data_IF_449847953057
#
_entry.id   IF_449847953057
#
_cell.length_a   1.000
_cell.length_b   1.000
_cell.length_c   1.000
_cell.angle_alpha   90.00
_cell.angle_beta   90.00
_cell.angle_gamma   90.00
#
_symmetry.space_group_name_H-M   'P 1'
#
loop_
_entity.id
_entity.type
_entity.pdbx_description
1 polymer ?
#
# COMPACT_ATOMS: atom_id res chain seq x y z
N UNK A 1 -0.80 22.09 7.41
CA UNK A 1 -0.47 22.05 6.14
C UNK A 1 -1.50 21.84 5.55
N UNK A 2 -1.65 22.76 4.04
CA UNK A 2 -2.67 23.07 3.04
C UNK A 2 -2.44 22.07 2.20
N UNK A 3 -2.75 21.18 2.39
CA UNK A 3 -2.91 19.79 1.48
C UNK A 3 -3.99 20.40 -0.37
N UNK A 4 -3.33 20.00 -1.21
CA UNK A 4 -3.93 20.27 -2.42
C UNK A 4 -3.98 19.24 -3.16
N UNK A 5 -4.96 19.18 -4.23
CA UNK A 5 -5.28 18.30 -5.06
C UNK A 5 -4.27 18.34 -5.97
N UNK A 6 -3.71 16.88 -6.30
CA UNK A 6 -2.60 16.54 -7.34
C UNK A 6 -3.41 15.95 -8.55
N UNK A 7 -3.06 16.35 -9.31
CA UNK A 7 -3.72 15.61 -10.66
C UNK A 7 -2.88 14.33 -10.97
N UNK A 8 -3.28 13.05 -11.54
CA UNK A 8 -2.91 11.78 -11.53
C UNK A 8 -2.47 11.82 -13.05
N UNK A 9 -1.56 10.95 -13.16
CA UNK A 9 -1.20 10.63 -14.56
C UNK A 9 -2.06 9.27 -15.09
N UNK A 10 -2.08 9.45 -16.37
CA UNK A 10 -3.14 8.25 -16.91
C UNK A 10 -2.53 7.19 -16.20
N UNK A 11 -1.11 6.49 -16.06
CA UNK A 11 -0.76 5.47 -15.44
C UNK A 11 -1.37 5.18 -14.08
N UNK A 12 -1.52 5.79 -12.75
CA UNK A 12 -2.11 6.11 -11.85
C UNK A 12 -3.64 5.87 -11.84
N UNK A 13 -4.17 6.60 -12.85
CA UNK A 13 -5.66 6.44 -13.16
C UNK A 13 -6.13 4.97 -13.64
N UNK A 14 -4.88 4.59 -14.37
CA UNK A 14 -4.89 2.93 -14.45
C UNK A 14 -5.04 2.07 -13.52
N UNK A 15 -3.75 2.53 -12.71
CA UNK A 15 -4.06 1.73 -11.76
C UNK A 15 -5.02 1.98 -10.60
N UNK A 16 -5.54 3.02 -10.24
CA UNK A 16 -6.75 3.10 -9.39
C UNK A 16 -8.05 2.52 -10.06
N UNK A 17 -8.03 2.31 -11.33
CA UNK A 17 -9.24 2.10 -11.87
C UNK A 17 -8.90 0.68 -11.13
N UNK A 18 -7.60 -0.34 -11.06
CA UNK A 18 -7.84 -1.79 -11.32
C UNK A 18 -8.14 -1.63 -9.56
N UNK A 19 -7.93 -0.99 -8.31
CA UNK A 19 -7.77 -1.14 -7.16
C UNK A 19 -9.56 -0.71 -6.16
N UNK A 20 -10.21 -0.01 -6.95
CA UNK A 20 -11.43 0.37 -6.72
C UNK A 20 -12.43 -1.37 -6.68
N UNK A 21 -12.64 -1.18 -5.52
CA UNK A 21 -13.73 -2.59 -5.42
C UNK A 21 -12.92 -3.58 -4.85
N UNK A 22 -11.91 -3.42 -4.54
CA UNK A 22 -10.60 -4.10 -3.81
C UNK A 22 -10.66 -4.00 -2.20
N UNK A 23 -10.66 -4.72 -1.12
CA UNK A 23 -10.00 -4.40 0.10
C UNK A 23 -9.15 -4.59 0.32
N UNK A 24 -8.17 -3.48 1.22
CA UNK A 24 -7.24 -3.39 1.88
C UNK A 24 -6.81 -4.40 2.83
N UNK A 25 -6.31 -5.60 2.88
CA UNK A 25 -6.01 -6.63 3.75
C UNK A 25 -4.84 -5.91 4.77
N UNK A 26 -3.83 -5.45 3.91
CA UNK A 26 -3.04 -5.35 5.30
C UNK A 26 -1.94 -4.78 4.55
N UNK A 27 -0.49 -3.96 4.94
CA UNK A 27 0.43 -3.14 4.34
C UNK A 27 1.95 -3.62 4.75
N UNK A 28 2.77 -3.97 4.50
CA UNK A 28 4.29 -3.67 4.55
C UNK A 28 4.78 -2.48 4.09
N UNK A 29 6.18 -1.87 5.16
CA UNK A 29 7.00 -0.48 4.44
C UNK A 29 8.20 -1.48 3.56
N UNK A 30 8.72 -1.48 2.64
CA UNK A 30 10.36 -1.74 2.59
C UNK A 30 10.78 -0.60 1.79
N UNK A 31 11.82 -0.81 2.21
CA UNK A 31 12.75 0.79 1.85
C UNK A 31 11.40 2.17 1.72
N UNK A 32 11.85 2.73 0.36
CA UNK A 32 10.46 4.16 -0.35
C UNK A 32 9.18 3.65 -0.45
N UNK A 33 8.56 2.70 -0.32
CA UNK A 33 7.61 2.48 -0.50
C UNK A 33 6.67 1.47 0.52
N UNK A 34 5.44 2.26 0.31
CA UNK A 34 4.07 1.39 1.20
C UNK A 34 3.67 0.37 -0.29
N UNK A 35 3.37 -0.71 0.73
CA UNK A 35 2.84 -2.19 -0.36
C UNK A 35 1.74 -2.87 0.42
N UNK A 36 0.38 -2.17 0.22
CA UNK A 36 -0.55 -2.56 0.55
C UNK A 36 -1.24 -3.61 -0.45
N UNK A 37 -1.84 -4.74 0.12
CA UNK A 37 -1.96 -6.31 -0.23
C UNK A 37 -3.56 -6.35 -0.13
N UNK A 38 -4.33 -6.62 -1.61
CA UNK A 38 -5.45 -6.63 -1.95
C UNK A 38 -6.03 -7.61 -1.80
N UNK A 39 -7.31 -8.04 -1.22
CA UNK A 39 -7.79 -8.90 -1.50
C UNK A 39 -8.29 -9.82 -2.82
N UNK A 40 -7.96 -9.11 -3.93
CA UNK A 40 -7.62 -9.97 -5.19
C UNK A 40 -6.36 -10.79 -5.55
N UNK A 41 -5.41 -10.30 -4.42
CA UNK A 41 -4.36 -11.32 -4.83
C UNK A 41 -2.77 -10.24 -5.63
N UNK A 42 -3.82 -8.81 -5.17
CA UNK A 42 -2.87 -7.86 -5.55
C UNK A 42 -1.68 -7.29 -4.82
N UNK A 43 -0.44 -6.81 -5.19
CA UNK A 43 0.41 -5.64 -4.44
C UNK A 43 0.24 -4.51 -5.00
N UNK A 44 -0.52 -3.06 -4.17
CA UNK A 44 -0.51 -1.75 -4.55
C UNK A 44 0.55 -1.36 -4.11
N UNK A 45 1.84 -0.96 -4.55
CA UNK A 45 2.83 0.03 -4.45
C UNK A 45 2.60 1.44 -4.54
N UNK A 46 3.16 1.95 -3.46
CA UNK A 46 3.33 3.34 -3.73
C UNK A 46 4.79 4.06 -2.85
N UNK A 47 4.89 4.57 -3.79
CA UNK A 47 6.21 5.09 -4.18
C UNK A 47 6.74 6.54 -3.02
N UNK A 48 8.05 6.98 -2.99
CA UNK A 48 7.78 8.45 -2.13
C UNK A 48 7.21 9.41 -2.78
N UNK A 49 7.65 9.65 -4.26
CA UNK A 49 7.11 10.62 -4.91
C UNK A 49 6.09 10.53 -5.00
N UNK A 50 4.93 9.29 -4.55
CA UNK A 50 3.57 9.30 -5.18
C UNK A 50 3.46 8.04 -6.34
N UNK A 51 4.43 8.06 -7.09
CA UNK A 51 4.27 7.05 -8.53
C UNK A 51 3.54 5.59 -7.93
N UNK A 52 2.89 5.06 -8.97
CA UNK A 52 1.98 3.72 -7.85
C UNK A 52 2.62 2.72 -9.19
N UNK A 53 2.38 1.27 -8.51
CA UNK A 53 2.90 0.21 -9.94
C UNK A 53 1.27 -0.88 -8.42
N UNK A 54 1.08 -1.90 -9.74
CA UNK A 54 0.06 -3.01 -9.36
C UNK A 54 0.58 -4.61 -9.87
N UNK A 55 0.98 -5.02 -9.24
CA UNK A 55 1.57 -6.62 -9.86
C UNK A 55 1.04 -7.20 -8.49
N UNK A 56 0.90 -8.88 -9.37
CA UNK A 56 0.37 -10.28 -8.44
C UNK A 56 1.38 -10.19 -7.36
N UNK A 57 0.75 -10.31 -6.28
CA UNK A 57 1.76 -10.67 -4.85
C UNK A 57 2.81 -11.17 -4.79
N UNK A 58 3.05 -12.52 -5.84
CA UNK A 58 4.19 -13.43 -5.94
C UNK A 58 4.69 -12.95 -6.65
N UNK A 59 4.58 -12.06 -7.86
CA UNK A 59 5.50 -11.07 -8.83
C UNK A 59 6.57 -10.26 -8.09
N UNK A 60 5.18 -9.37 -7.24
CA UNK A 60 5.69 -8.06 -6.24
C UNK A 60 6.99 -8.32 -4.88
N UNK A 61 6.45 -9.70 -4.47
CA UNK A 61 7.65 -10.14 -3.65
C UNK A 61 9.00 -10.45 -4.04
N UNK A 62 8.90 -11.10 -5.39
CA UNK A 62 9.98 -11.90 -5.77
C UNK A 62 11.00 -10.55 -6.35
N UNK A 63 10.16 -9.05 -6.96
CA UNK A 63 10.83 -8.03 -7.20
C UNK A 63 11.56 -7.11 -6.27
N UNK A 64 10.68 -7.39 -5.28
CA UNK A 64 11.51 -6.25 -3.61
C UNK A 64 12.79 -6.81 -3.48
N UNK A 65 13.50 -5.38 -4.70
CA UNK A 65 15.07 -5.48 -4.31
C UNK A 65 15.04 -4.17 -3.66
N UNK A 66 15.71 -4.03 -2.55
CA UNK A 66 16.04 -3.57 -1.75
C UNK A 66 17.09 -3.66 -0.70
N UNK A 67 18.22 -3.01 -0.55
CA UNK A 67 19.46 -3.74 0.09
C UNK A 67 19.30 -4.19 1.39
N UNK A 68 17.96 -4.59 1.97
CA UNK A 68 17.65 -4.97 3.36
C UNK A 68 17.11 -6.00 3.54
N UNK A 69 16.30 -6.54 2.57
CA UNK A 69 15.59 -7.87 2.58
C UNK A 69 16.55 -8.97 1.98
N UNK A 70 16.20 -9.89 3.05
CA UNK A 70 16.76 -11.30 3.05
C UNK A 70 16.05 -12.42 2.65
N UNK A 71 16.56 -13.68 1.92
CA UNK A 71 16.03 -14.29 1.16
C UNK A 71 14.97 -15.04 2.58
N UNK A 72 15.09 -14.70 3.63
CA UNK A 72 14.12 -15.32 4.41
C UNK A 72 13.46 -13.87 4.72
N UNK A 73 13.46 -13.07 4.87
CA UNK A 73 12.45 -11.49 4.56
C UNK A 73 11.46 -11.87 3.63
N UNK A 74 11.80 -12.42 2.40
CA UNK A 74 10.76 -12.31 1.29
C UNK A 74 9.67 -13.63 1.87
N UNK A 75 10.56 -14.93 2.37
CA UNK A 75 9.55 -16.01 2.73
C UNK A 75 8.45 -15.64 4.14
N UNK A 76 8.73 -14.72 4.52
CA UNK A 76 7.91 -14.42 5.89
C UNK A 76 6.79 -13.33 5.13
N UNK A 77 7.34 -12.87 3.98
CA UNK A 77 6.66 -11.84 3.21
C UNK A 77 5.65 -12.59 2.31
N UNK A 78 6.10 -13.38 1.78
CA UNK A 78 5.45 -14.31 1.25
C UNK A 78 4.10 -15.18 1.97
N UNK A 79 5.19 -16.00 3.32
CA UNK A 79 3.86 -16.62 4.00
C UNK A 79 2.92 -15.45 4.74
N UNK A 80 2.88 -14.32 5.15
CA UNK A 80 2.25 -13.28 5.59
C UNK A 80 1.39 -12.69 4.65
N UNK A 81 1.32 -12.71 3.55
CA UNK A 81 0.67 -12.61 2.39
C UNK A 81 -0.30 -13.26 2.56
N UNK A 82 0.12 -14.52 2.28
CA UNK A 82 -0.79 -15.83 1.98
C UNK A 82 -1.99 -16.11 2.98
N UNK A 83 -1.43 -15.49 4.20
CA UNK A 83 -2.02 -15.61 5.48
C UNK A 83 -3.04 -14.78 5.85
N UNK A 84 -2.82 -13.70 5.08
CA UNK A 84 -3.40 -12.13 5.37
C UNK A 84 -5.19 -12.68 4.18
N UNK A 85 -4.31 -13.18 2.45
CA UNK A 85 -5.50 -13.84 1.59
C UNK A 85 -6.14 -14.80 2.00
N UNK A 86 -6.34 -15.40 2.75
CA UNK A 86 -6.80 -16.75 3.53
C UNK A 86 -7.39 -16.07 4.55
N UNK A 87 -6.75 -15.53 5.41
CA UNK A 87 -7.69 -15.13 6.74
C UNK A 87 -8.34 -13.77 6.94
N UNK A 88 -8.11 -12.64 5.94
CA UNK A 88 -8.30 -11.67 5.94
C UNK A 88 -7.28 -10.90 6.98
N UNK A 89 -8.24 -9.45 7.55
CA UNK A 89 -7.65 -8.74 8.73
C UNK A 89 -7.53 -9.48 9.91
N UNK A 90 -8.20 -10.41 10.10
CA UNK A 90 -8.00 -11.67 11.62
C UNK A 90 -6.90 -12.47 11.31
N UNK A 91 -6.24 -12.18 10.41
CA UNK A 91 -4.75 -12.72 10.30
C UNK A 91 -3.65 -12.25 11.82
N UNK A 92 -3.15 -13.09 12.45
CA UNK A 92 -2.66 -12.80 13.34
C UNK A 92 -1.27 -13.32 13.27
N UNK A 93 -0.15 -12.71 14.53
CA UNK A 93 1.23 -13.29 14.25
C UNK A 93 2.05 -13.04 12.98
N UNK A 94 2.03 -12.24 12.02
CA UNK A 94 2.32 -11.53 10.82
C UNK A 94 4.02 -11.05 11.38
N UNK A 95 4.60 -10.96 10.56
CA UNK A 95 6.20 -10.63 11.16
C UNK A 95 6.53 -9.70 10.17
N UNK A 96 5.95 -9.44 9.16
CA UNK A 96 6.51 -7.93 8.16
C UNK A 96 5.14 -7.10 7.49
N UNK A 97 3.94 -8.31 7.30
CA UNK A 97 2.86 -7.39 6.97
C UNK A 97 2.35 -6.65 8.19
N UNK A 98 1.69 -5.44 8.52
CA UNK A 98 0.72 -5.31 9.56
C UNK A 98 -0.74 -5.81 9.01
N UNK A 99 -1.91 -6.53 9.41
CA UNK A 99 -3.14 -6.38 9.14
C UNK A 99 -3.81 -5.03 9.18
N UNK A 100 -4.57 -4.74 8.20
CA UNK A 100 -5.61 -3.45 8.22
C UNK A 100 -6.31 -3.79 9.20
N UNK A 101 -6.35 -2.35 10.40
CA UNK A 101 -7.36 -2.87 11.63
C UNK A 101 -8.56 -2.48 11.49
N UNK A 102 -8.88 -1.89 10.14
CA UNK A 102 -10.15 -1.45 9.63
C UNK A 102 -10.57 -2.28 8.42
N UNK A 103 -12.31 -1.78 7.99
CA UNK A 103 -12.03 -2.35 6.94
C UNK A 103 -12.61 -1.19 5.72
N UNK A 104 -11.77 -1.73 4.90
CA UNK A 104 -11.16 -0.75 3.58
C UNK A 104 -11.34 -1.08 2.29
N UNK A 105 -13.27 -1.15 2.18
CA UNK A 105 -13.45 -1.60 0.55
C UNK A 105 -13.15 -0.22 -0.37
N UNK A 106 -12.30 -0.58 -1.24
CA UNK A 106 -11.95 1.07 -1.85
C UNK A 106 -13.18 1.81 -2.05
N UNK A 107 -13.52 2.79 -2.14
CA UNK A 107 -14.75 3.23 -3.18
C UNK A 107 -14.10 4.73 -4.24
N UNK A 108 -13.21 4.94 -3.22
CA UNK A 108 -12.32 6.32 -4.23
C UNK A 108 -11.00 6.22 -3.53
N UNK A 109 -10.03 6.86 -4.18
CA UNK A 109 -8.43 6.95 -4.07
C UNK A 109 -8.28 8.75 -4.26
N UNK A 110 -8.03 9.85 -3.22
CA UNK A 110 -7.59 11.41 -3.56
C UNK A 110 -5.91 11.35 -3.29
N UNK A 111 -5.54 11.89 -3.67
CA UNK A 111 -4.49 12.10 -3.67
C UNK A 111 -3.66 14.28 -3.99
N UNK A 112 -3.11 13.87 -2.78
CA UNK A 112 -2.61 15.56 -2.56
C UNK A 112 -1.23 15.45 -2.04
N UNK A 113 -0.90 17.09 -2.24
CA UNK A 113 0.25 17.24 -2.19
C UNK A 113 0.45 18.51 -0.88
N UNK A 114 1.60 18.94 -0.43
CA UNK A 114 2.24 19.73 0.22
C UNK A 114 3.77 19.98 0.11
N UNK A 115 3.85 20.75 -0.62
CA UNK A 115 5.46 21.11 -0.94
C UNK A 115 6.18 19.71 -0.90
N UNK A 116 6.76 18.76 -0.39
CA UNK A 116 7.98 17.83 -0.64
C UNK A 116 6.75 16.59 -0.06
N UNK A 117 5.97 16.98 0.33
CA UNK A 117 4.56 15.79 0.98
C UNK A 117 4.15 15.01 -0.16
N UNK A 118 3.82 14.12 -0.29
CA UNK A 118 2.35 13.44 -0.96
C UNK A 118 1.18 12.86 -0.11
N UNK A 119 0.18 12.58 -0.03
CA UNK A 119 -0.68 12.39 1.22
C UNK A 119 -1.60 10.94 0.32
N UNK A 120 -1.67 10.14 -0.05
CA UNK A 120 -2.88 9.39 -0.57
C UNK A 120 -3.85 8.56 0.23
N UNK A 121 -4.97 9.44 -0.36
CA UNK A 121 -5.99 8.92 0.91
C UNK A 121 -7.28 7.77 0.03
N UNK A 122 -7.06 6.69 0.62
CA UNK A 122 -7.40 4.87 0.05
C UNK A 122 -9.03 5.20 0.73
N UNK A 123 -9.65 5.96 0.20
CA UNK A 123 -11.56 6.41 0.47
C UNK A 123 -12.14 4.49 0.88
N UNK A 124 -12.18 3.93 1.85
CA UNK A 124 -12.72 2.73 2.16
C UNK A 124 -14.47 3.04 2.35
N UNK A 125 -14.97 2.17 2.52
CA UNK A 125 -16.97 2.30 2.59
C UNK A 125 -17.16 2.79 3.43
N UNK A 126 -16.15 2.04 5.12
CA UNK A 126 -16.44 2.32 6.53
C UNK A 126 -15.21 2.81 6.98
N UNK A 127 -13.95 2.90 6.54
CA UNK A 127 -12.68 3.85 7.12
C UNK A 127 -11.83 3.61 5.73
N UNK A 128 -10.73 4.83 6.03
CA UNK A 128 -9.70 4.82 5.26
C UNK A 128 -8.55 4.52 5.27
N UNK A 129 -7.93 4.19 4.39
CA UNK A 129 -6.48 3.91 4.65
C UNK A 129 -5.32 5.07 4.39
N UNK A 130 -4.29 5.83 5.08
CA UNK A 130 -3.89 6.79 4.18
C UNK A 130 -2.39 6.75 4.05
N UNK A 131 -1.65 7.01 2.93
CA UNK A 131 -0.17 7.01 2.99
C UNK A 131 0.08 8.43 2.85
N UNK A 132 0.84 8.23 3.96
CA UNK A 132 2.25 9.87 3.77
C UNK A 132 3.12 9.77 3.39
N UNK A 133 3.64 10.60 2.85
CA UNK A 133 5.42 10.30 2.16
C UNK A 133 5.97 11.93 2.12
N UNK A 134 7.14 11.44 2.72
CA UNK A 134 8.13 12.63 2.68
C UNK A 134 9.56 12.69 1.51
N UNK A 135 9.46 13.31 0.95
CA UNK A 135 10.56 13.46 -0.47
C UNK A 135 11.94 13.83 0.03
N UNK A 136 11.73 14.79 1.58
CA UNK A 136 12.67 15.47 2.11
C UNK A 136 13.50 14.56 3.12
N UNK A 137 12.67 13.05 3.41
CA UNK A 137 13.16 13.15 4.90
C UNK A 137 13.50 11.20 4.21
N UNK A 138 12.92 10.81 3.11
CA UNK A 138 12.70 9.37 2.49
C UNK A 138 11.98 8.53 3.49
N UNK A 139 10.92 9.16 4.16
CA UNK A 139 9.97 8.61 4.94
C UNK A 139 8.55 8.21 4.01
N UNK A 140 7.88 6.72 4.35
CA UNK A 140 6.58 6.29 3.89
C UNK A 140 5.86 6.07 5.18
N UNK A 141 4.63 6.38 5.40
CA UNK A 141 3.76 5.53 6.76
C UNK A 141 2.61 5.47 6.38
N UNK A 142 2.18 4.46 6.94
CA UNK A 142 0.84 4.32 6.54
C UNK A 142 -0.07 4.31 7.82
N UNK A 143 -1.62 4.58 7.35
CA UNK A 143 -2.44 4.86 8.95
C UNK A 143 -4.06 4.51 8.51
N UNK A 144 -4.87 3.72 9.51
CA UNK A 144 -5.75 3.57 9.17
C UNK A 144 -6.82 4.62 9.54
N UNK A 145 -7.94 5.62 9.33
CA UNK A 145 -8.96 6.83 9.93
C UNK A 145 -9.83 6.28 10.05
#
# INVERSE_FOLDING_TARGET
MNWTELETSTHQDHVIKHVLGATVLGWCIAGEAAHLLLDIGFLWTIYLDGEMNLLPQGVAISELEGGELTSVDRTELAFDADMLLAEGREATDLKRFTAAPVECLITSVEFLSSDSQRRIVVVGETANVVVETSLEDSQVTVSAE
#
